data_IF_462145075484
#
_entry.id   IF_462145075484
#
_cell.length_a   1.000
_cell.length_b   1.000
_cell.length_c   1.000
_cell.angle_alpha   90.00
_cell.angle_beta   90.00
_cell.angle_gamma   90.00
#
_symmetry.space_group_name_H-M   'P 1'
#
loop_
_entity.id
_entity.type
_entity.pdbx_description
1 polymer ?
#
# COMPACT_ATOMS: atom_id res chain seq x y z
N UNK A 1 32.12 2.30 -9.39
CA UNK A 1 32.27 2.88 -8.44
C UNK A 1 31.22 2.55 -7.51
N UNK A 2 31.26 2.11 -6.30
CA UNK A 2 30.05 1.55 -5.31
C UNK A 2 28.97 2.99 -5.00
N UNK A 3 28.04 2.81 -4.89
CA UNK A 3 26.74 3.99 -4.41
C UNK A 3 27.48 4.07 -2.97
N UNK A 4 27.79 4.69 -2.06
CA UNK A 4 27.74 4.95 -0.76
C UNK A 4 26.76 3.92 -0.26
N UNK A 5 26.77 2.97 0.68
CA UNK A 5 25.98 1.78 1.42
C UNK A 5 25.07 2.51 2.46
N UNK A 6 25.03 4.11 2.54
CA UNK A 6 24.34 5.04 3.62
C UNK A 6 23.20 6.15 2.34
N UNK A 7 23.30 5.63 1.31
CA UNK A 7 22.57 6.48 0.10
C UNK A 7 21.04 6.01 0.50
N UNK A 8 20.04 7.15 0.79
CA UNK A 8 18.32 7.09 0.53
C UNK A 8 18.46 6.39 -0.50
N UNK A 9 18.85 6.48 -1.83
CA UNK A 9 18.30 5.97 -3.00
C UNK A 9 19.06 4.41 -3.21
N UNK A 10 19.65 3.69 -2.25
CA UNK A 10 20.02 2.19 -2.55
C UNK A 10 19.13 1.36 -2.92
N UNK A 11 18.01 1.58 -3.01
CA UNK A 11 16.76 0.42 -3.20
C UNK A 11 16.63 0.71 -4.57
N UNK A 12 16.93 2.14 -5.12
CA UNK A 12 16.55 3.01 -6.44
C UNK A 12 17.47 1.37 -7.16
N UNK A 13 16.94 1.45 -8.71
CA UNK A 13 17.54 0.53 -9.89
C UNK A 13 18.94 1.23 -10.47
N UNK A 14 18.95 2.16 -10.47
CA UNK A 14 20.37 3.32 -10.69
C UNK A 14 20.63 4.32 -9.60
N UNK A 15 21.36 3.55 -8.21
CA UNK A 15 21.37 4.97 -6.93
C UNK A 15 22.44 5.92 -7.50
N UNK A 16 23.04 6.19 -8.57
CA UNK A 16 23.89 6.82 -8.92
C UNK A 16 23.43 8.12 -9.92
N UNK A 17 22.42 7.56 -10.65
CA UNK A 17 22.02 8.25 -11.51
C UNK A 17 21.02 9.00 -10.68
N UNK A 18 20.17 8.19 -9.84
CA UNK A 18 19.21 8.82 -9.13
C UNK A 18 19.62 9.95 -8.16
N UNK A 19 20.83 10.06 -7.41
CA UNK A 19 21.23 10.77 -6.72
C UNK A 19 21.80 11.88 -7.05
N UNK A 20 22.10 11.73 -8.75
CA UNK A 20 22.69 13.00 -9.36
C UNK A 20 21.33 14.10 -9.88
N UNK A 21 20.18 13.39 -10.08
CA UNK A 21 18.73 14.05 -10.61
C UNK A 21 17.91 14.52 -9.67
N UNK A 22 18.01 13.85 -8.46
CA UNK A 22 17.04 14.71 -7.28
C UNK A 22 17.94 14.43 -6.04
N UNK A 23 17.58 15.56 -4.50
CA UNK A 23 17.89 15.01 -3.42
C UNK A 23 16.80 15.53 -2.41
N UNK A 24 16.89 15.32 -1.51
CA UNK A 24 16.04 15.51 -0.32
C UNK A 24 16.71 16.37 0.59
N UNK A 25 15.86 17.41 0.93
CA UNK A 25 15.62 18.37 1.93
C UNK A 25 15.04 18.14 3.09
N UNK A 26 15.05 18.68 3.78
CA UNK A 26 14.17 19.17 5.26
C UNK A 26 13.87 20.61 4.65
N UNK A 27 12.21 20.46 4.87
CA UNK A 27 11.35 21.65 4.63
C UNK A 27 11.09 22.32 5.94
N UNK A 28 10.50 21.68 6.99
CA UNK A 28 10.64 22.17 8.15
C UNK A 28 9.75 21.29 9.14
N UNK A 29 9.26 21.61 10.12
CA UNK A 29 9.09 20.70 11.25
C UNK A 29 7.37 20.14 11.05
N UNK A 30 6.72 20.55 10.10
CA UNK A 30 5.93 20.12 9.82
C UNK A 30 5.15 19.34 8.71
N UNK A 31 6.38 19.87 7.63
CA UNK A 31 6.35 18.45 6.18
C UNK A 31 7.39 17.76 6.48
N UNK A 32 8.36 17.95 6.99
CA UNK A 32 9.50 16.76 7.27
C UNK A 32 10.35 16.81 6.33
N UNK A 33 10.90 15.89 5.40
CA UNK A 33 11.69 15.96 4.53
C UNK A 33 11.01 15.87 3.07
N UNK A 34 11.53 16.26 1.84
CA UNK A 34 10.72 16.78 0.81
C UNK A 34 11.61 15.89 -0.33
N UNK A 35 11.50 15.63 -1.60
CA UNK A 35 12.36 15.40 -2.48
C UNK A 35 12.23 16.66 -3.65
N UNK A 36 13.32 17.02 -4.37
CA UNK A 36 13.70 18.04 -5.10
C UNK A 36 14.68 17.65 -6.38
N UNK A 37 14.56 18.45 -7.33
CA UNK A 37 15.06 17.82 -8.88
C UNK A 37 16.08 19.02 -8.85
N UNK A 38 17.07 18.00 -8.85
CA UNK A 38 18.65 18.97 -9.22
C UNK A 38 18.66 19.17 -10.87
N UNK A 39 18.03 19.00 -11.52
CA UNK A 39 17.97 18.76 -13.54
C UNK A 39 16.77 19.11 -13.77
N UNK A 40 16.33 19.49 -14.90
CA UNK A 40 15.36 19.74 -15.61
C UNK A 40 14.67 18.18 -15.83
N UNK A 41 13.33 18.31 -16.09
CA UNK A 41 12.53 17.09 -16.20
C UNK A 41 11.65 17.58 -17.19
N UNK A 42 11.29 16.87 -18.37
CA UNK A 42 9.89 17.10 -19.07
C UNK A 42 8.78 16.11 -18.96
N UNK A 43 7.52 16.87 -18.89
CA UNK A 43 6.19 15.80 -18.73
C UNK A 43 6.69 14.01 -19.73
N UNK A 44 6.49 13.31 -18.95
CA UNK A 44 6.66 12.02 -18.97
C UNK A 44 7.89 11.22 -18.52
N UNK A 45 8.92 11.90 -18.08
CA UNK A 45 10.01 10.97 -17.99
C UNK A 45 9.92 10.68 -16.74
N UNK A 46 10.60 9.18 -16.80
CA UNK A 46 10.84 8.36 -15.27
C UNK A 46 12.44 9.19 -14.66
N UNK A 47 11.51 9.17 -13.18
CA UNK A 47 12.76 10.06 -12.23
C UNK A 47 13.23 9.07 -11.94
N UNK A 48 12.86 8.33 -11.41
CA UNK A 48 13.59 6.64 -10.60
C UNK A 48 12.96 5.44 -10.65
N UNK A 49 13.10 4.23 -10.57
CA UNK A 49 12.10 3.52 -10.23
C UNK A 49 13.30 2.46 -8.73
N UNK A 50 12.15 2.33 -7.94
CA UNK A 50 12.88 1.98 -6.71
C UNK A 50 12.15 0.19 -6.15
N UNK A 51 12.76 -0.38 -5.93
CA UNK A 51 12.20 -1.49 -4.75
C UNK A 51 11.80 -1.01 -3.58
N UNK A 52 11.04 -1.31 -2.96
CA UNK A 52 10.62 -1.48 -1.65
C UNK A 52 11.46 -2.19 -0.57
N UNK A 53 11.72 -2.10 0.84
CA UNK A 53 12.34 -2.18 1.65
C UNK A 53 11.82 -3.78 2.14
N UNK A 54 10.32 -3.64 2.25
CA UNK A 54 9.99 -4.79 2.31
C UNK A 54 9.00 -4.72 1.43
N UNK A 55 7.59 -5.92 1.19
CA UNK A 55 6.43 -5.71 0.41
C UNK A 55 5.61 -7.24 1.51
N UNK A 56 4.25 -7.12 0.77
CA UNK A 56 3.44 -8.05 1.74
C UNK A 56 2.12 -7.86 0.89
N UNK A 57 1.60 -9.26 0.42
CA UNK A 57 0.23 -9.67 -0.09
C UNK A 57 -0.59 -9.29 1.31
N UNK A 58 -1.60 -8.65 0.99
CA UNK A 58 -2.52 -8.53 1.77
C UNK A 58 -3.34 -9.93 2.20
N UNK A 59 -3.44 -10.36 3.36
CA UNK A 59 -3.96 -11.46 4.04
C UNK A 59 -5.22 -11.51 3.40
N UNK A 60 -6.38 -10.81 3.42
CA UNK A 60 -7.62 -11.09 2.43
C UNK A 60 -7.66 -11.66 1.34
N UNK A 61 -6.40 -10.80 0.58
CA UNK A 61 -6.30 -11.26 -0.92
C UNK A 61 -6.00 -12.97 -1.34
N UNK A 62 -4.70 -13.37 -0.31
CA UNK A 62 -4.34 -14.70 0.09
C UNK A 62 -5.92 -15.27 0.45
N UNK A 63 -6.50 -15.25 1.15
CA UNK A 63 -7.76 -15.84 1.44
C UNK A 63 -8.18 -15.65 0.18
N UNK A 64 -9.15 -14.80 -0.31
CA UNK A 64 -9.78 -14.41 -1.32
C UNK A 64 -8.96 -15.74 -2.93
N UNK A 65 -7.55 -16.19 -2.70
CA UNK A 65 -7.30 -17.12 -3.82
C UNK A 65 -6.48 -15.99 -4.91
N UNK A 66 -6.74 -14.98 -4.55
CA UNK A 66 -5.26 -14.00 -5.39
C UNK A 66 -4.08 -14.95 -5.14
N UNK A 67 -3.57 -15.02 -6.42
CA UNK A 67 -1.91 -15.87 -6.61
C UNK A 67 -0.95 -14.34 -6.70
N UNK A 68 -0.42 -14.56 -6.02
CA UNK A 68 0.48 -13.30 -6.09
C UNK A 68 2.09 -14.05 -6.24
N UNK A 69 3.12 -13.54 -7.11
CA UNK A 69 4.48 -13.88 -6.37
C UNK A 69 4.57 -13.51 -4.81
N UNK A 70 5.44 -13.98 -3.74
CA UNK A 70 5.89 -13.63 -2.27
C UNK A 70 6.50 -12.94 -2.29
N UNK A 71 7.63 -12.71 -3.26
CA UNK A 71 8.48 -11.45 -3.38
C UNK A 71 8.20 -10.72 -3.80
N UNK A 72 7.57 -10.26 -5.50
CA UNK A 72 8.02 -9.18 -6.17
C UNK A 72 6.35 -8.96 -6.36
N UNK A 73 5.39 -9.24 -5.25
CA UNK A 73 3.87 -9.15 -5.62
C UNK A 73 2.92 -9.16 -7.22
N UNK A 74 4.28 -9.96 -8.00
CA UNK A 74 3.88 -9.99 -9.47
C UNK A 74 2.43 -11.02 -9.39
N UNK A 75 1.28 -10.69 -10.45
CA UNK A 75 0.13 -12.06 -10.71
C UNK A 75 0.57 -12.67 -10.80
N UNK A 76 0.55 -14.30 -10.84
CA UNK A 76 0.72 -15.08 -10.83
C UNK A 76 -0.34 -16.14 -11.74
N UNK A 77 -1.60 -15.57 -11.67
CA UNK A 77 -2.87 -15.87 -12.46
C UNK A 77 -2.89 -15.42 -14.17
N UNK A 78 -2.83 -16.05 -14.86
CA UNK A 78 -3.08 -15.15 -16.31
C UNK A 78 -4.14 -14.38 -16.02
N UNK A 79 -4.07 -13.71 -16.94
CA UNK A 79 -5.43 -12.42 -17.58
C UNK A 79 -6.84 -12.98 -17.48
N UNK A 80 -6.74 -14.22 -17.88
CA UNK A 80 -8.27 -15.30 -17.93
C UNK A 80 -8.53 -15.15 -17.06
N UNK A 81 -7.25 -15.98 -16.16
CA UNK A 81 -7.65 -16.84 -14.35
C UNK A 81 -8.25 -15.46 -14.00
N UNK A 82 -7.71 -14.47 -13.53
CA UNK A 82 -8.06 -13.54 -12.84
C UNK A 82 -9.27 -12.89 -13.35
N UNK A 83 -9.61 -12.75 -14.51
CA UNK A 83 -11.30 -12.16 -14.86
C UNK A 83 -12.09 -12.99 -14.35
N UNK A 84 -11.84 -14.56 -14.83
CA UNK A 84 -12.68 -15.70 -14.14
C UNK A 84 -13.14 -15.11 -12.64
N UNK A 85 -12.02 -15.29 -12.13
CA UNK A 85 -11.94 -14.99 -10.37
C UNK A 85 -12.55 -13.97 -9.95
N UNK A 86 -13.41 -12.79 -10.40
CA UNK A 86 -13.08 -11.81 -10.01
C UNK A 86 -14.60 -11.26 -10.77
N UNK A 87 -15.03 -12.01 -11.97
CA UNK A 87 -16.39 -12.07 -12.44
C UNK A 87 -17.47 -13.54 -12.07
N UNK A 88 -16.54 -13.81 -11.39
CA UNK A 88 -17.42 -15.43 -10.58
C UNK A 88 -17.65 -16.85 -12.03
N UNK A 89 -17.67 -16.08 -13.10
CA UNK A 89 -17.82 -17.21 -14.66
C UNK A 89 -17.00 -17.70 -15.15
N UNK A 90 -16.73 -19.39 -14.41
CA UNK A 90 -15.98 -19.97 -15.12
C UNK A 90 -15.61 -20.13 -16.68
N UNK A 91 -16.38 -20.04 -17.30
CA UNK A 91 -16.32 -20.57 -18.58
C UNK A 91 -16.06 -19.27 -19.47
N UNK A 92 -15.89 -17.98 -18.85
CA UNK A 92 -15.22 -16.68 -19.42
C UNK A 92 -14.03 -16.66 -20.42
N UNK A 93 -13.90 -16.42 -20.93
CA UNK A 93 -12.88 -16.35 -22.24
C UNK A 93 -12.29 -15.04 -22.45
N UNK A 94 -11.10 -14.39 -22.69
CA UNK A 94 -10.55 -12.94 -23.02
C UNK A 94 -10.34 -13.45 -24.77
N UNK A 95 -10.96 -12.57 -24.84
CA UNK A 95 -9.73 -12.49 -26.71
C UNK A 95 -8.50 -12.09 -26.57
N UNK A 96 -7.68 -12.26 -27.24
CA UNK A 96 -6.52 -11.94 -27.15
C UNK A 96 -5.50 -13.06 -26.65
N UNK A 97 -5.68 -14.06 -26.01
CA UNK A 97 -4.74 -14.54 -25.35
C UNK A 97 -3.53 -14.52 -24.99
N UNK A 98 -2.68 -14.64 -25.99
CA UNK A 98 -1.32 -14.07 -26.44
C UNK A 98 -0.66 -13.00 -25.88
N UNK A 99 -1.75 -11.94 -25.28
CA UNK A 99 -1.48 -10.36 -24.86
C UNK A 99 -0.92 -10.87 -23.43
N UNK A 100 -1.45 -11.85 -22.83
CA UNK A 100 -1.06 -12.38 -21.11
C UNK A 100 0.19 -12.17 -20.88
N UNK A 101 1.01 -11.50 -20.07
CA UNK A 101 2.13 -11.90 -20.10
C UNK A 101 2.97 -12.94 -18.96
N UNK A 102 1.76 -12.94 -18.21
CA UNK A 102 1.99 -14.67 -17.10
C UNK A 102 2.69 -15.34 -18.08
N UNK A 103 3.72 -16.28 -17.50
CA UNK A 103 4.72 -17.30 -18.08
C UNK A 103 4.65 -18.25 -16.56
N UNK A 104 3.65 -18.95 -16.86
CA UNK A 104 3.33 -20.27 -15.43
C UNK A 104 4.34 -21.07 -15.45
N UNK A 105 5.21 -21.41 -16.50
CA UNK A 105 6.01 -22.14 -16.66
C UNK A 105 7.49 -21.59 -15.78
N UNK A 106 7.22 -20.73 -15.98
CA UNK A 106 8.79 -20.14 -15.07
C UNK A 106 8.23 -20.11 -13.39
N UNK A 107 7.23 -20.40 -13.12
CA UNK A 107 7.09 -19.94 -11.89
C UNK A 107 7.38 -21.61 -10.84
N UNK A 108 7.90 -21.18 -9.69
CA UNK A 108 8.58 -21.82 -8.98
C UNK A 108 8.22 -22.05 -7.27
N UNK A 109 7.91 -22.85 -6.66
CA UNK A 109 7.37 -23.15 -5.48
C UNK A 109 8.65 -23.32 -4.00
N UNK A 110 8.40 -22.44 -2.80
CA UNK A 110 9.59 -23.05 -1.91
C UNK A 110 8.77 -24.53 -1.74
N UNK A 111 10.10 -25.52 -1.86
CA UNK A 111 10.05 -26.98 -1.87
C UNK A 111 9.20 -26.87 -0.12
N UNK A 112 9.58 -26.30 0.82
CA UNK A 112 9.28 -26.68 2.20
C UNK A 112 7.58 -26.01 2.72
N UNK A 113 7.25 -24.94 1.87
CA UNK A 113 6.10 -24.52 2.30
C UNK A 113 5.13 -24.23 1.04
N UNK A 114 5.46 -24.45 -0.09
CA UNK A 114 4.69 -24.37 -1.04
C UNK A 114 4.36 -23.02 -1.83
N UNK A 115 4.85 -21.99 -1.02
CA UNK A 115 4.55 -20.51 -1.45
C UNK A 115 5.21 -20.16 -2.64
N UNK A 116 4.33 -19.33 -3.48
CA UNK A 116 4.80 -19.16 -5.21
C UNK A 116 5.42 -18.02 -5.09
N UNK A 117 6.50 -18.11 -6.40
CA UNK A 117 7.17 -17.05 -6.92
C UNK A 117 7.25 -17.11 -8.25
N UNK A 118 7.19 -16.05 -9.09
CA UNK A 118 7.16 -15.75 -10.60
C UNK A 118 8.36 -16.42 -11.07
N UNK A 119 9.53 -16.51 -10.86
CA UNK A 119 10.63 -17.48 -11.23
C UNK A 119 11.88 -17.48 -9.99
N UNK A 120 12.65 -18.42 -10.50
CA UNK A 120 13.81 -19.04 -9.51
C UNK A 120 14.63 -17.79 -8.82
N UNK A 121 14.94 -16.56 -9.67
CA UNK A 121 15.43 -15.29 -8.89
C UNK A 121 14.75 -14.51 -7.76
N UNK A 122 13.21 -14.66 -8.05
CA UNK A 122 12.25 -14.21 -7.20
C UNK A 122 12.25 -15.40 -5.81
N UNK A 123 12.51 -16.71 -5.80
CA UNK A 123 12.45 -17.41 -4.91
C UNK A 123 13.35 -17.44 -4.27
N UNK A 124 14.99 -17.40 -4.99
CA UNK A 124 16.39 -17.15 -4.06
C UNK A 124 16.31 -16.09 -3.31
N UNK A 125 15.89 -14.35 -3.88
CA UNK A 125 15.71 -13.22 -3.19
C UNK A 125 15.01 -13.56 -2.34
N UNK A 126 13.84 -14.08 -2.06
CA UNK A 126 13.17 -14.24 -1.59
C UNK A 126 13.69 -15.08 0.28
N UNK A 127 14.47 -16.15 0.05
CA UNK A 127 14.83 -16.99 0.60
C UNK A 127 16.16 -16.23 1.42
N UNK A 128 17.11 -15.18 0.20
CA UNK A 128 18.11 -14.63 1.20
C UNK A 128 17.85 -13.22 1.80
N UNK A 129 16.32 -12.66 2.31
CA UNK A 129 15.73 -11.86 2.59
C UNK A 129 15.09 -12.21 3.34
N UNK A 130 14.42 -13.06 3.73
CA UNK A 130 13.12 -13.32 5.01
C UNK A 130 12.60 -14.05 5.01
N UNK A 131 12.49 -14.71 4.17
CA UNK A 131 11.86 -16.15 3.95
C UNK A 131 12.12 -17.03 4.73
N UNK A 132 13.54 -17.56 5.20
CA UNK A 132 14.15 -18.91 6.06
C UNK A 132 13.54 -18.46 7.34
N UNK A 133 12.97 -17.63 7.78
CA UNK A 133 13.11 -17.26 9.29
C UNK A 133 11.34 -17.14 8.94
N UNK A 134 10.73 -16.94 7.84
CA UNK A 134 9.34 -17.09 7.97
C UNK A 134 8.41 -18.19 7.49
N UNK A 135 9.25 -19.23 6.40
CA UNK A 135 9.28 -20.31 5.93
C UNK A 135 8.23 -21.19 7.32
N UNK A 136 7.01 -21.69 7.41
CA UNK A 136 6.35 -22.37 8.10
C UNK A 136 6.76 -23.89 7.84
N UNK A 137 7.45 -24.25 6.69
CA UNK A 137 7.28 -25.55 6.25
C UNK A 137 6.00 -26.36 5.86
N UNK A 138 6.24 -27.23 6.86
CA UNK A 138 4.50 -28.59 6.98
C UNK A 138 4.10 -27.89 7.63
N UNK A 139 4.26 -26.90 8.76
CA UNK A 139 3.05 -25.65 9.76
C UNK A 139 2.49 -25.12 8.88
N UNK A 140 2.37 -25.18 7.22
CA UNK A 140 1.81 -23.88 6.60
C UNK A 140 0.33 -23.43 6.77
N UNK A 141 -0.61 -24.92 6.90
CA UNK A 141 -1.71 -25.54 7.41
C UNK A 141 -1.98 -25.02 8.92
N UNK A 142 -1.29 -24.98 9.51
CA UNK A 142 -1.21 -25.63 11.10
C UNK A 142 -1.94 -24.39 11.73
N UNK A 143 -2.98 -23.69 12.15
CA UNK A 143 -3.71 -23.00 12.75
C UNK A 143 -3.43 -22.56 14.26
N UNK A 144 -2.55 -23.47 15.04
CA UNK A 144 -1.88 -23.12 16.29
C UNK A 144 -0.50 -22.28 16.19
N UNK A 145 -0.07 -22.67 15.07
CA UNK A 145 1.31 -22.12 14.63
C UNK A 145 1.46 -20.26 14.98
N UNK A 146 1.93 -20.16 15.67
CA UNK A 146 2.28 -18.50 16.25
C UNK A 146 2.22 -17.59 15.24
N UNK A 147 2.56 -17.98 14.03
CA UNK A 147 2.63 -16.56 12.90
C UNK A 147 0.99 -16.42 12.34
N UNK A 148 0.20 -17.79 12.55
CA UNK A 148 -1.09 -18.22 11.50
C UNK A 148 -1.61 -17.73 12.89
N UNK A 149 -2.13 -18.03 14.17
CA UNK A 149 -2.39 -17.05 14.70
C UNK A 149 -2.36 -15.15 14.89
N UNK A 150 -1.47 -14.89 14.49
CA UNK A 150 -1.34 -13.44 14.04
C UNK A 150 -1.97 -13.40 13.21
N UNK A 151 -1.78 -13.37 12.01
CA UNK A 151 -2.21 -13.18 10.89
C UNK A 151 -3.76 -13.29 10.79
N UNK A 152 -4.57 -14.61 11.65
CA UNK A 152 -5.95 -14.41 11.76
C UNK A 152 -6.68 -13.95 12.88
N UNK A 153 -5.63 -13.46 14.01
CA UNK A 153 -6.01 -12.04 14.74
C UNK A 153 -6.12 -10.65 14.11
N UNK A 154 -5.33 -10.66 13.00
CA UNK A 154 -5.57 -9.39 12.18
C UNK A 154 -6.29 -9.15 11.26
N UNK A 155 -6.53 -10.39 10.20
CA UNK A 155 -7.76 -10.47 9.27
C UNK A 155 -9.08 -10.47 10.56
N UNK A 156 -9.12 -11.23 11.61
CA UNK A 156 -10.61 -10.59 12.34
C UNK A 156 -10.65 -9.49 12.96
N UNK A 157 -9.71 -8.48 12.94
CA UNK A 157 -9.53 -6.80 13.26
C UNK A 157 -10.04 -6.40 12.09
N UNK A 158 -9.35 -6.62 11.28
CA UNK A 158 -9.48 -5.46 9.73
C UNK A 158 -9.94 -6.26 8.48
N UNK A 159 -11.05 -6.34 8.55
CA UNK A 159 -12.75 -6.77 7.74
C UNK A 159 -12.14 -6.05 6.86
N UNK A 160 -12.35 -6.20 4.90
CA UNK A 160 -12.15 -5.28 4.09
C UNK A 160 -13.08 -4.06 3.73
N UNK A 161 -12.02 -3.18 2.88
CA UNK A 161 -10.92 -3.60 2.20
C UNK A 161 -9.84 -3.48 3.35
N UNK A 162 -8.45 -4.15 2.94
CA UNK A 162 -7.41 -4.27 3.25
C UNK A 162 -6.67 -3.32 3.45
N UNK A 163 -6.09 -1.91 3.88
CA UNK A 163 -5.82 -1.04 3.88
C UNK A 163 -4.15 -1.21 4.41
N UNK A 164 -3.59 -2.46 5.05
CA UNK A 164 -2.54 -2.36 5.72
C UNK A 164 -2.11 -3.43 5.89
N UNK A 165 -0.62 -4.47 6.39
CA UNK A 165 -0.38 -5.75 6.66
C UNK A 165 0.05 -5.86 8.21
N UNK A 166 -0.29 -6.78 9.00
CA UNK A 166 0.93 -6.99 9.91
C UNK A 166 2.54 -7.62 9.81
N UNK A 167 2.03 -8.54 8.23
CA UNK A 167 2.67 -8.89 7.66
C UNK A 167 3.93 -8.19 6.89
N UNK A 168 4.23 -6.79 7.14
CA UNK A 168 4.84 -5.81 6.46
C UNK A 168 5.94 -5.61 7.60
N UNK A 169 5.38 -5.70 9.18
CA UNK A 169 5.67 -5.69 10.06
C UNK A 169 7.09 -7.00 10.35
N UNK A 170 6.45 -8.36 10.65
CA UNK A 170 7.33 -9.68 10.30
C UNK A 170 7.94 -9.74 9.06
N UNK A 171 7.79 -8.89 8.00
CA UNK A 171 8.93 -9.52 7.16
C UNK A 171 10.06 -8.33 6.93
N UNK A 172 9.59 -7.00 8.16
CA UNK A 172 10.85 -6.22 8.82
C UNK A 172 11.75 -6.86 9.83
N UNK A 173 11.18 -7.36 10.91
CA UNK A 173 12.05 -8.62 11.35
C UNK A 173 12.90 -9.55 11.06
N UNK A 174 12.08 -10.35 10.00
CA UNK A 174 12.75 -11.69 9.15
C UNK A 174 13.89 -11.11 8.42
N UNK A 175 13.94 -9.73 7.97
CA UNK A 175 15.13 -9.10 7.01
C UNK A 175 15.85 -8.93 8.07
N UNK A 176 15.76 -8.09 9.44
CA UNK A 176 17.20 -8.27 10.15
C UNK A 176 17.58 -9.07 10.72
N UNK A 177 16.67 -10.46 11.21
CA UNK A 177 17.01 -11.36 11.48
C UNK A 177 17.69 -12.30 10.16
N UNK A 178 17.65 -12.60 9.32
CA UNK A 178 18.86 -13.11 8.02
C UNK A 178 19.78 -12.37 7.50
N UNK A 179 19.89 -11.10 7.56
CA UNK A 179 20.67 -10.10 7.28
C UNK A 179 21.97 -9.89 7.97
N UNK A 180 23.21 -10.37 7.25
CA UNK A 180 24.71 -10.21 7.66
C UNK A 180 25.14 -8.99 8.52
N UNK A 181 24.57 -8.03 7.42
CA UNK A 181 24.61 -6.68 8.46
C UNK A 181 23.35 -6.29 9.51
N UNK A 182 22.93 -6.47 10.22
CA UNK A 182 21.92 -6.12 11.05
C UNK A 182 21.73 -5.04 11.48
N UNK A 183 22.84 -4.37 11.76
CA UNK A 183 22.89 -2.72 12.04
C UNK A 183 22.68 -1.90 11.22
N UNK A 184 23.01 -2.20 9.61
CA UNK A 184 22.46 -1.73 8.44
C UNK A 184 21.03 -1.55 8.32
N UNK A 185 20.08 -3.10 8.51
CA UNK A 185 18.61 -3.04 8.20
C UNK A 185 18.40 -2.15 8.96
N UNK A 186 18.40 -1.94 10.46
CA UNK A 186 17.98 -1.32 11.49
C UNK A 186 18.27 0.45 11.72
N UNK A 187 19.43 0.82 10.95
CA UNK A 187 19.31 2.04 10.23
C UNK A 187 18.40 2.65 9.54
N UNK A 188 18.02 1.73 8.35
CA UNK A 188 17.16 1.82 7.17
C UNK A 188 15.86 2.37 8.10
N UNK A 189 15.05 1.38 8.34
CA UNK A 189 14.02 1.41 9.60
C UNK A 189 13.67 2.93 9.81
N UNK A 190 15.00 2.97 10.46
CA UNK A 190 14.77 3.94 11.75
C UNK A 190 14.78 5.51 10.54
N UNK A 191 14.97 5.24 9.05
CA UNK A 191 14.74 6.79 8.53
C UNK A 191 13.19 7.22 8.68
N UNK A 192 12.77 6.36 9.18
CA UNK A 192 11.08 6.41 8.28
C UNK A 192 10.57 6.57 9.93
N UNK A 193 11.38 6.62 11.19
CA UNK A 193 10.92 7.08 12.76
C UNK A 193 10.81 8.71 12.48
N UNK A 194 9.90 9.83 12.51
CA UNK A 194 10.17 11.13 12.09
C UNK A 194 9.08 11.47 13.20
N UNK A 195 8.21 10.87 14.01
CA UNK A 195 6.93 11.67 14.71
C UNK A 195 7.26 11.27 15.99
N UNK A 196 6.30 12.05 16.54
CA UNK A 196 6.19 12.52 18.71
C UNK A 196 4.90 11.03 19.01
N UNK A 197 5.69 10.57 19.91
CA UNK A 197 5.18 9.59 20.79
C UNK A 197 3.39 9.44 20.53
N UNK A 198 2.62 10.96 21.23
CA UNK A 198 1.51 11.17 20.77
C UNK A 198 0.87 10.69 19.66
N UNK A 199 1.75 11.46 18.46
CA UNK A 199 0.91 10.98 16.77
C UNK A 199 0.97 9.45 16.90
N UNK A 200 1.64 8.56 17.17
CA UNK A 200 2.00 7.53 16.75
C UNK A 200 1.12 6.61 17.49
N UNK A 201 0.57 6.82 19.20
CA UNK A 201 -0.96 6.30 19.23
C UNK A 201 -1.93 6.76 18.85
N UNK A 202 -2.09 8.06 18.08
CA UNK A 202 -3.36 8.61 17.57
C UNK A 202 -3.40 7.78 15.97
N UNK A 203 -2.12 7.14 15.57
CA UNK A 203 -1.87 6.09 14.11
C UNK A 203 -2.54 4.85 14.27
N UNK A 204 -2.30 4.06 15.54
CA UNK A 204 -2.31 3.40 15.93
C UNK A 204 -3.85 2.95 16.11
N UNK A 205 -4.63 3.83 16.53
CA UNK A 205 -6.12 4.02 16.84
C UNK A 205 -6.58 4.06 15.46
N UNK A 206 -6.62 4.92 14.35
CA UNK A 206 -6.86 5.05 13.14
C UNK A 206 -6.68 3.77 11.97
N UNK A 207 -5.66 3.48 12.00
CA UNK A 207 -5.34 1.81 11.54
C UNK A 207 -5.86 0.75 12.07
N UNK A 208 -6.32 0.72 13.38
CA UNK A 208 -7.07 -0.25 14.04
C UNK A 208 -8.44 -0.35 14.08
N UNK A 209 -9.00 0.97 13.88
CA UNK A 209 -10.41 1.61 14.38
C UNK A 209 -10.58 1.69 15.61
N UNK A 210 -11.21 2.93 15.84
CA UNK A 210 -11.72 2.97 17.93
C UNK A 210 -12.13 2.10 18.12
N UNK A 211 -13.16 1.38 17.70
CA UNK A 211 -13.49 -0.26 18.28
C UNK A 211 -12.13 -1.53 18.46
N UNK A 212 -11.15 -1.07 18.62
CA UNK A 212 -10.11 -2.52 18.40
C UNK A 212 -8.45 -1.56 19.63
N UNK A 213 -9.18 -0.79 20.20
CA UNK A 213 -8.41 -0.35 21.27
C UNK A 213 -7.91 -1.17 22.15
N UNK A 214 -8.42 -2.08 22.60
CA UNK A 214 -8.60 -3.24 23.77
C UNK A 214 -7.37 -4.36 22.97
N UNK A 215 -7.39 -4.38 21.91
CA UNK A 215 -6.93 -5.67 20.87
C UNK A 215 -5.44 -5.55 20.47
N UNK A 216 -4.99 -4.51 20.43
CA UNK A 216 -3.85 -4.40 20.26
C UNK A 216 -2.52 -4.60 20.95
N UNK A 217 -3.04 -4.77 22.31
CA UNK A 217 -2.33 -5.79 23.59
C UNK A 217 -2.47 -7.35 23.29
N UNK A 218 -2.83 -7.57 22.58
CA UNK A 218 -3.26 -9.54 22.13
C UNK A 218 -2.20 -8.94 20.94
N UNK A 219 -2.40 -8.31 19.82
CA UNK A 219 -1.84 -8.32 18.55
C UNK A 219 -0.33 -8.41 18.99
N UNK A 220 0.12 -7.46 19.78
CA UNK A 220 1.28 -7.34 20.71
C UNK A 220 1.83 -8.47 21.00
N UNK A 221 1.25 -9.47 21.54
CA UNK A 221 1.48 -10.58 22.50
C UNK A 221 1.69 -11.73 21.49
N UNK A 222 0.77 -12.19 20.32
CA UNK A 222 0.69 -12.79 19.18
C UNK A 222 2.13 -12.62 18.39
N UNK A 223 2.10 -10.88 17.94
CA UNK A 223 2.98 -10.91 17.38
C UNK A 223 5.07 -11.02 18.06
N UNK A 224 5.00 -11.29 19.39
CA UNK A 224 6.22 -11.42 20.29
C UNK A 224 6.17 -13.10 20.49
N UNK A 225 5.21 -13.64 20.70
CA UNK A 225 5.04 -14.98 20.24
C UNK A 225 5.69 -15.95 18.82
N UNK A 226 5.65 -14.90 18.06
CA UNK A 226 5.48 -15.05 16.39
C UNK A 226 7.07 -14.92 16.58
N UNK A 227 7.76 -14.12 16.81
CA UNK A 227 8.95 -13.56 16.16
C UNK A 227 10.16 -13.12 16.88
N UNK A 228 9.55 -12.79 17.94
CA UNK A 228 10.28 -12.55 19.20
C UNK A 228 12.07 -12.61 18.41
N UNK A 229 13.24 -11.82 19.14
CA UNK A 229 14.31 -11.88 18.63
C UNK A 229 15.15 -10.87 19.70
N UNK A 230 16.15 -11.15 20.45
CA UNK A 230 16.78 -10.44 21.60
C UNK A 230 17.85 -9.04 20.97
N UNK A 231 18.14 -9.05 19.59
CA UNK A 231 18.60 -8.17 18.66
C UNK A 231 17.88 -7.38 18.68
N UNK A 232 16.07 -7.72 18.48
CA UNK A 232 15.23 -6.69 18.31
C UNK A 232 14.47 -6.31 19.32
N UNK A 233 14.77 -6.88 20.73
CA UNK A 233 14.00 -6.64 21.97
C UNK A 233 13.28 -5.17 21.72
N UNK A 234 14.22 -4.27 21.57
CA UNK A 234 13.09 -3.01 21.69
C UNK A 234 11.63 -2.61 20.54
N UNK A 235 12.07 -3.60 19.66
CA UNK A 235 10.41 -3.77 18.54
C UNK A 235 9.34 -4.68 19.45
N UNK A 236 9.93 -5.07 20.74
CA UNK A 236 8.97 -6.34 21.31
C UNK A 236 8.17 -5.49 22.36
N UNK A 237 8.64 -4.48 22.85
CA UNK A 237 8.05 -3.47 23.75
C UNK A 237 6.62 -2.83 23.53
N UNK A 238 5.90 -3.35 23.92
CA UNK A 238 4.70 -1.84 23.66
C UNK A 238 4.73 -0.52 23.36
N UNK A 239 5.50 0.27 23.56
CA UNK A 239 5.84 1.57 22.61
C UNK A 239 6.77 1.38 21.09
N UNK A 240 7.85 0.47 21.57
CA UNK A 240 8.07 -0.01 20.06
C UNK A 240 7.49 -0.93 18.93
N UNK A 241 6.67 -1.40 19.54
CA UNK A 241 5.61 -2.38 18.30
C UNK A 241 4.73 -1.35 17.95
N UNK A 242 4.08 -0.20 18.91
CA UNK A 242 3.83 1.18 18.12
C UNK A 242 4.44 1.64 17.64
N UNK A 243 5.52 2.14 17.81
CA UNK A 243 6.38 2.92 16.75
C UNK A 243 6.58 2.30 15.49
N UNK A 244 6.31 0.69 15.47
CA UNK A 244 6.73 -0.22 13.81
C UNK A 244 5.22 0.00 13.09
N UNK A 245 4.16 0.19 13.92
CA UNK A 245 3.00 0.03 13.99
C UNK A 245 2.48 1.62 12.62
N UNK A 246 2.79 2.42 13.45
CA UNK A 246 3.28 3.95 12.98
C UNK A 246 3.89 4.16 11.68
N UNK A 247 5.35 3.71 12.11
CA UNK A 247 5.72 3.31 10.25
C UNK A 247 5.33 2.68 9.54
N UNK A 248 4.94 1.93 9.57
CA UNK A 248 3.53 0.62 8.05
C UNK A 248 2.70 1.71 8.10
N UNK A 249 1.96 2.57 9.03
CA UNK A 249 0.85 3.52 8.54
C UNK A 249 1.16 4.13 7.59
N UNK A 250 2.20 5.43 8.14
CA UNK A 250 2.11 6.74 7.79
C UNK A 250 2.98 6.33 6.20
N UNK A 251 3.99 5.08 6.17
CA UNK A 251 4.74 5.33 4.95
C UNK A 251 4.32 3.92 4.12
N UNK A 252 3.47 2.98 4.77
CA UNK A 252 2.65 1.82 3.85
C UNK A 252 2.32 2.43 2.38
N UNK A 253 2.87 1.76 1.32
CA UNK A 253 2.28 2.07 -0.54
C UNK A 253 1.42 0.70 -0.50
N UNK A 254 0.15 0.84 -1.06
CA UNK A 254 -0.62 0.26 -2.06
C UNK A 254 0.08 -0.55 -2.88
N UNK A 255 -0.08 -1.67 -3.43
CA UNK A 255 0.78 -2.03 -4.64
C UNK A 255 -0.58 -2.73 -5.51
N UNK A 256 -0.39 -1.88 -6.42
CA UNK A 256 -1.93 -2.65 -7.41
C UNK A 256 -1.46 -3.76 -8.51
N UNK A 257 -1.38 -4.80 -8.37
CA UNK A 257 -0.69 -6.01 -9.41
C UNK A 257 -2.13 -6.30 -10.02
N UNK A 258 -2.54 -6.82 -11.43
CA UNK A 258 -3.19 -7.52 -11.83
C UNK A 258 -2.71 -8.12 -13.67
N UNK A 259 -2.79 -8.97 -13.68
CA UNK A 259 -2.46 -9.54 -15.31
C UNK A 259 -3.92 -9.21 -15.87
N UNK A 260 -5.01 -9.31 -15.41
CA UNK A 260 -5.84 -8.60 -15.90
C UNK A 260 -6.00 -6.74 -16.87
N UNK A 261 -5.24 -6.34 -16.00
CA UNK A 261 -5.06 -4.67 -16.07
C UNK A 261 -4.17 -5.08 -16.81
N UNK A 262 -3.29 -5.33 -17.02
CA UNK A 262 -1.77 -5.45 -18.08
C UNK A 262 -2.53 -5.77 -19.48
N UNK A 263 -3.21 -7.27 -19.26
CA UNK A 263 -3.86 -7.19 -20.60
C UNK A 263 -4.90 -6.27 -21.10
N UNK A 264 -5.63 -5.67 -20.43
CA UNK A 264 -6.58 -4.57 -21.38
C UNK A 264 -5.43 -3.48 -21.59
N UNK A 265 -4.19 -2.92 -20.82
CA UNK A 265 -3.43 -2.10 -21.46
C UNK A 265 -2.91 -2.63 -22.86
N UNK A 266 -2.58 -3.83 -23.02
CA UNK A 266 -1.78 -4.81 -24.36
C UNK A 266 -2.78 -4.32 -24.81
N UNK A 267 -3.84 -4.78 -25.04
CA UNK A 267 -5.29 -4.62 -25.99
C UNK A 267 -5.15 -3.46 -26.44
N UNK A 268 -5.13 -1.85 -25.47
CA UNK A 268 -5.10 -0.85 -26.08
C UNK A 268 -4.11 -0.21 -27.25
N UNK A 269 -3.08 -1.15 -27.42
CA UNK A 269 -2.34 -0.90 -28.06
C UNK A 269 -2.07 -1.67 -29.65
N UNK A 270 -3.04 -2.42 -29.61
CA UNK A 270 -2.82 -3.05 -30.94
C UNK A 270 -3.65 -2.04 -31.85
N UNK A 271 -3.31 -2.57 -33.46
CA UNK A 271 -3.83 -2.08 -34.10
C UNK A 271 -4.78 -2.28 -35.38
N UNK A 272 -6.01 -2.44 -34.54
CA UNK A 272 -7.64 -3.12 -35.12
C UNK A 272 -8.12 -2.15 -36.05
N UNK A 273 -8.75 -2.80 -37.10
CA UNK A 273 -10.23 -1.77 -37.62
C UNK A 273 -11.40 -1.52 -36.53
N UNK A 274 -11.83 -0.53 -37.12
CA UNK A 274 -12.51 0.68 -36.08
C UNK A 274 -14.05 -0.68 -35.60
N UNK A 275 -14.60 -1.56 -36.43
CA UNK A 275 -15.86 -2.72 -36.10
C UNK A 275 -14.85 -3.58 -35.07
N UNK A 276 -13.38 -3.97 -35.15
CA UNK A 276 -13.38 -4.83 -34.22
C UNK A 276 -12.74 -4.03 -33.21
N UNK A 277 -11.99 -3.05 -32.82
CA UNK A 277 -12.05 -2.15 -32.04
C UNK A 277 -13.21 -1.95 -30.86
N UNK A 278 -14.06 -1.26 -31.52
CA UNK A 278 -14.99 -0.99 -31.00
C UNK A 278 -16.03 -2.33 -30.32
N UNK A 279 -15.87 -3.56 -30.36
CA UNK A 279 -16.62 -4.87 -30.18
C UNK A 279 -15.40 -5.35 -29.25
N UNK A 280 -14.05 -5.16 -29.12
CA UNK A 280 -13.13 -5.11 -27.77
C UNK A 280 -13.56 -4.57 -26.96
N UNK A 281 -13.71 -3.30 -26.91
CA UNK A 281 -13.82 -2.06 -25.98
C UNK A 281 -15.14 -2.68 -25.39
N UNK A 282 -16.08 -2.53 -25.84
CA UNK A 282 -17.14 -2.98 -25.68
C UNK A 282 -17.21 -4.12 -24.52
N UNK A 283 -16.49 -5.30 -24.96
CA UNK A 283 -16.17 -6.36 -24.33
C UNK A 283 -15.98 -6.04 -22.86
N UNK A 284 -13.97 -5.39 -22.86
CA UNK A 284 -13.47 -4.90 -21.90
C UNK A 284 -14.23 -4.01 -20.76
N UNK A 285 -15.02 -3.32 -21.18
CA UNK A 285 -16.54 -2.02 -20.68
C UNK A 285 -17.15 -3.00 -19.94
N UNK A 286 -18.25 -4.17 -20.58
CA UNK A 286 -18.95 -4.73 -20.36
C UNK A 286 -18.02 -6.11 -18.79
N UNK A 287 -16.84 -6.58 -18.94
CA UNK A 287 -16.29 -7.02 -18.11
C UNK A 287 -15.74 -6.35 -16.88
N UNK A 288 -15.35 -5.10 -16.90
CA UNK A 288 -15.38 -4.13 -16.07
C UNK A 288 -16.41 -3.88 -15.03
N UNK A 289 -18.05 -3.86 -15.65
CA UNK A 289 -19.18 -3.69 -15.08
C UNK A 289 -19.68 -4.96 -14.47
N UNK A 290 -19.06 -6.15 -15.15
CA UNK A 290 -19.21 -7.52 -14.24
C UNK A 290 -18.24 -7.57 -13.10
N UNK A 291 -16.95 -6.94 -12.56
CA UNK A 291 -16.07 -6.61 -11.80
C UNK A 291 -16.17 -5.62 -11.23
N UNK A 292 -17.15 -5.98 -9.50
CA UNK A 292 -17.01 -4.58 -9.07
C UNK A 292 -15.71 -3.80 -8.58
N UNK A 293 -15.38 -2.61 -8.89
CA UNK A 293 -14.78 -1.48 -8.02
C UNK A 293 -13.83 -1.51 -6.93
N UNK A 294 -13.14 -2.36 -7.35
CA UNK A 294 -12.10 -2.66 -5.86
C UNK A 294 -10.84 -1.19 -6.03
N UNK A 295 -11.26 -0.44 -5.09
CA UNK A 295 -10.13 1.38 -4.93
C UNK A 295 -8.99 0.44 -4.35
N UNK A 296 -7.88 0.90 -4.72
CA UNK A 296 -6.43 0.96 -4.28
C UNK A 296 -5.74 2.32 -4.01
N UNK A 297 -5.45 2.30 -2.83
CA UNK A 297 -5.04 3.67 -2.35
C UNK A 297 -3.13 3.43 -1.93
N UNK A 298 -2.64 4.95 -2.17
CA UNK A 298 -1.45 5.04 -2.53
C UNK A 298 -0.50 5.66 -1.52
N UNK A 299 0.61 5.60 -1.20
CA UNK A 299 1.42 6.40 -0.69
C UNK A 299 3.24 6.57 -0.78
N UNK A 300 4.17 7.53 -0.72
CA UNK A 300 5.14 7.85 -1.06
C UNK A 300 5.95 8.65 0.17
N UNK A 301 7.34 8.68 0.44
CA UNK A 301 8.28 9.25 0.38
C UNK A 301 7.93 11.09 0.04
N UNK A 302 7.46 11.30 -0.81
CA UNK A 302 7.00 12.36 -1.88
C UNK A 302 5.98 13.33 -1.39
N UNK A 303 6.35 14.65 -1.10
CA UNK A 303 4.87 15.24 -0.41
C UNK A 303 3.31 15.07 -1.07
N UNK A 304 2.53 15.21 -0.50
CA UNK A 304 1.55 15.75 -1.10
C UNK A 304 1.23 16.93 -1.85
N UNK A 305 0.37 17.26 -3.18
CA UNK A 305 0.10 17.98 -3.68
C UNK A 305 -1.39 17.64 -3.88
N UNK A 306 -2.39 18.34 -4.22
CA UNK A 306 -3.85 18.55 -4.45
C UNK A 306 -3.90 18.71 -6.31
N UNK A 307 -2.57 19.13 -6.67
CA UNK A 307 -1.94 19.36 -8.09
C UNK A 307 -0.38 19.02 -8.33
N UNK A 308 -0.42 17.61 -8.43
CA UNK A 308 0.90 17.04 -8.22
C UNK A 308 1.48 17.32 -9.56
N UNK A 309 2.64 17.33 -9.62
CA UNK A 309 3.26 17.38 -10.76
C UNK A 309 4.55 15.87 -10.98
N UNK A 310 4.25 15.05 -10.37
CA UNK A 310 4.37 13.69 -10.36
C UNK A 310 3.35 12.72 -10.04
N UNK A 311 3.70 11.45 -10.86
CA UNK A 311 2.88 10.17 -10.03
C UNK A 311 3.39 8.48 -9.93
N UNK A 312 3.47 7.79 -9.26
CA UNK A 312 3.23 6.44 -8.83
C UNK A 312 2.17 5.67 -10.01
N UNK A 313 3.26 4.63 -10.50
CA UNK A 313 2.81 3.48 -11.49
C UNK A 313 3.94 2.16 -10.70
N UNK A 314 3.09 1.12 -11.19
CA UNK A 314 3.63 -0.25 -11.31
C UNK A 314 3.34 -0.54 -12.91
N UNK A 315 4.37 -0.38 -13.40
CA UNK A 315 4.35 -0.05 -14.97
C UNK A 315 4.73 -2.11 -15.41
N UNK A 316 5.48 -3.02 -14.41
CA UNK A 316 5.72 -4.41 -14.28
C UNK A 316 5.12 -5.07 -13.77
N UNK A 317 4.01 -4.81 -13.36
CA UNK A 317 3.01 -5.65 -12.32
C UNK A 317 3.78 -6.08 -11.46
N UNK A 318 4.30 -5.52 -10.47
CA UNK A 318 4.97 -6.25 -9.43
C UNK A 318 5.37 -4.92 -8.69
N UNK A 319 6.24 -5.22 -7.16
CA UNK A 319 6.62 -4.00 -6.74
C UNK A 319 7.55 -3.30 -6.90
N UNK A 320 7.96 -3.34 -7.72
CA UNK A 320 8.57 -1.29 -8.45
C UNK A 320 7.83 -0.93 -8.65
N UNK A 321 8.56 0.58 -8.04
CA UNK A 321 7.44 1.49 -7.73
C UNK A 321 8.35 2.37 -9.20
N UNK A 322 7.45 3.22 -10.07
CA UNK A 322 7.84 4.26 -11.03
C UNK A 322 7.74 5.38 -10.53
N UNK A 323 8.57 6.78 -10.25
CA UNK A 323 8.33 7.68 -10.37
C UNK A 323 8.38 8.39 -11.17
N UNK A 324 7.14 9.19 -12.16
CA UNK A 324 7.32 9.30 -13.66
C UNK A 324 6.54 11.27 -13.17
N UNK A 325 6.89 11.71 -14.15
CA UNK A 325 6.41 13.35 -13.97
C UNK A 325 5.68 13.36 -14.94
N UNK A 326 4.42 14.38 -14.08
CA UNK A 326 2.59 14.63 -15.36
C UNK A 326 3.08 16.15 -15.89
N UNK A 327 4.08 16.57 -15.65
CA UNK A 327 4.76 18.08 -16.02
C UNK A 327 6.20 18.52 -16.20
N UNK A 328 6.22 19.41 -16.87
CA UNK A 328 8.23 19.89 -16.96
C UNK A 328 8.09 20.14 -15.29
N UNK A 329 9.44 19.92 -15.17
CA UNK A 329 9.92 20.32 -13.98
C UNK A 329 11.26 20.86 -13.69
N UNK A 330 11.24 21.84 -13.31
CA UNK A 330 12.65 22.90 -13.31
C UNK A 330 13.73 21.95 -12.03
N UNK A 331 14.80 21.99 -11.81
CA UNK A 331 15.56 22.30 -11.02
C UNK A 331 15.34 23.23 -9.79
N UNK A 332 15.33 22.49 -8.48
CA UNK A 332 15.09 23.15 -7.55
C UNK A 332 13.22 23.39 -6.81
N UNK A 333 12.79 22.97 -7.90
CA UNK A 333 11.61 22.79 -7.62
C UNK A 333 11.15 20.92 -6.60
N UNK A 334 10.12 21.24 -5.87
CA UNK A 334 9.65 19.79 -5.13
C UNK A 334 9.11 19.35 -6.05
N UNK A 335 9.02 17.96 -5.91
CA UNK A 335 8.62 16.92 -6.72
C UNK A 335 7.37 16.12 -5.48
N UNK A 336 5.97 16.63 -6.16
CA UNK A 336 5.34 16.09 -5.26
C UNK A 336 4.32 14.97 -6.07
N UNK A 337 3.31 14.32 -4.94
CA UNK A 337 2.42 13.34 -5.97
C UNK A 337 1.33 13.56 -5.07
N UNK A 338 0.20 12.89 -5.50
CA UNK A 338 -1.20 13.26 -4.91
C UNK A 338 -1.16 11.89 -4.04
N UNK A 339 -1.91 12.24 -2.52
CA UNK A 339 -2.32 11.06 -1.74
C UNK A 339 -3.50 10.47 -1.97
N UNK A 340 -4.62 11.21 -2.83
CA UNK A 340 -5.80 11.21 -2.97
C UNK A 340 -6.58 10.83 -3.95
N UNK A 341 -7.22 10.02 -4.50
CA UNK A 341 -7.54 9.07 -6.01
C UNK A 341 -8.11 10.36 -6.56
N UNK A 342 -8.49 10.02 -7.97
CA UNK A 342 -8.82 11.02 -9.25
C UNK A 342 -10.14 12.12 -8.76
N UNK A 343 -11.05 11.11 -7.95
CA UNK A 343 -12.22 11.61 -7.72
C UNK A 343 -12.23 12.57 -6.23
N UNK A 344 -11.32 11.87 -5.66
CA UNK A 344 -11.52 13.02 -4.26
C UNK A 344 -10.31 14.22 -4.42
N UNK A 345 -9.52 14.61 -5.92
CA UNK A 345 -8.62 15.50 -5.78
C UNK A 345 -9.72 16.51 -6.31
N UNK A 346 -10.31 16.16 -7.13
CA UNK A 346 -11.65 17.41 -7.61
C UNK A 346 -13.17 17.70 -6.33
N UNK A 347 -13.09 16.87 -5.31
CA UNK A 347 -13.73 17.41 -4.44
C UNK A 347 -13.50 18.32 -3.70
N UNK A 348 -14.09 19.29 -2.82
CA UNK A 348 -14.06 20.70 -1.65
C UNK A 348 -12.67 20.42 -1.50
N UNK A 349 -12.19 21.99 -1.04
CA UNK A 349 -10.85 22.17 -0.08
C UNK A 349 -11.09 21.38 0.90
N UNK A 350 -12.79 21.62 1.96
CA UNK A 350 -13.10 20.72 2.54
C UNK A 350 -13.14 19.33 2.90
N UNK A 351 -13.18 18.67 1.81
CA UNK A 351 -13.37 16.92 2.11
C UNK A 351 -11.59 16.88 1.43
N UNK A 352 -11.22 17.14 0.72
CA UNK A 352 -9.82 16.94 0.59
C UNK A 352 -9.26 17.34 2.04
N UNK A 353 -9.33 18.24 2.74
CA UNK A 353 -8.51 18.61 3.96
C UNK A 353 -9.40 17.21 5.09
N UNK A 354 -10.09 17.02 5.23
CA UNK A 354 -10.73 16.00 6.06
C UNK A 354 -10.23 15.06 5.41
N UNK A 355 -10.14 14.26 4.52
CA UNK A 355 -9.02 12.70 4.20
C UNK A 355 -8.05 13.20 4.43
N UNK A 356 -7.60 13.99 4.25
CA UNK A 356 -5.82 14.35 4.52
C UNK A 356 -5.50 14.31 5.89
N UNK A 357 -6.37 15.13 6.37
CA UNK A 357 -6.06 15.60 8.54
C UNK A 357 -6.74 13.97 8.57
N UNK A 358 -7.38 13.35 8.35
CA UNK A 358 -7.75 12.30 8.94
C UNK A 358 -6.85 10.97 8.86
N UNK A 359 -6.24 10.63 7.68
CA UNK A 359 -5.33 9.78 6.88
C UNK A 359 -4.25 9.96 7.33
N UNK A 360 -3.84 11.25 7.23
CA UNK A 360 -2.44 11.52 7.29
C UNK A 360 -2.01 12.87 8.01
N UNK A 361 -2.56 12.82 9.07
CA UNK A 361 -2.18 13.93 10.53
C UNK A 361 -2.00 15.11 9.40
N UNK A 362 -2.09 15.91 8.29
CA UNK A 362 -1.67 16.86 7.82
C UNK A 362 -2.78 17.84 7.58
N UNK A 363 -2.67 19.31 7.18
CA UNK A 363 -3.31 20.38 6.42
C UNK A 363 -2.77 20.46 4.92
N UNK A 364 -3.14 20.15 4.14
CA UNK A 364 -2.69 21.01 2.51
C UNK A 364 -2.49 22.11 2.04
N UNK A 365 -1.02 22.61 1.70
CA UNK A 365 -1.15 24.52 1.84
C UNK A 365 -0.97 24.34 0.09
N UNK A 366 -1.09 23.09 -0.29
CA UNK A 366 -0.60 23.48 -2.08
C UNK A 366 -1.45 24.18 -2.60
N UNK A 367 -1.09 24.95 -3.80
CA UNK A 367 -1.42 26.33 -4.48
C UNK A 367 -2.95 26.08 -4.72
N UNK A 368 -3.55 24.77 -5.21
CA UNK A 368 -4.94 24.57 -5.28
C UNK A 368 -5.85 24.90 -3.69
N UNK A 369 -5.18 24.58 -2.69
CA UNK A 369 -5.62 24.62 -1.27
C UNK A 369 -5.48 25.91 -0.94
N UNK A 370 -4.77 26.98 -1.05
CA UNK A 370 -4.39 28.29 -1.08
C UNK A 370 -5.41 29.18 -1.77
N UNK A 371 -5.46 28.79 -3.46
CA UNK A 371 -6.65 29.96 -4.27
C UNK A 371 -7.91 29.44 -3.68
N UNK A 372 -8.33 28.36 -3.06
CA UNK A 372 -9.81 27.83 -2.66
C UNK A 372 -9.92 28.15 -1.12
N UNK A 373 -9.31 29.12 -0.59
CA UNK A 373 -9.23 29.60 0.86
C UNK A 373 -10.93 30.20 1.08
N UNK A 374 -10.97 31.01 -0.11
CA UNK A 374 -12.59 31.82 0.40
C UNK A 374 -13.89 31.44 -0.27
N UNK A 375 -13.38 29.92 -0.93
CA UNK A 375 -14.62 29.27 -1.27
C UNK A 375 -15.58 28.82 -0.36
N UNK A 376 -17.13 28.83 -0.89
CA UNK A 376 -17.79 28.40 0.15
C UNK A 376 -17.94 26.90 0.58
N UNK A 377 -17.87 26.23 1.55
CA UNK A 377 -17.39 24.69 1.64
C UNK A 377 -18.94 23.92 1.17
N UNK A 378 -18.94 23.76 -0.01
CA UNK A 378 -20.29 22.87 -0.66
C UNK A 378 -20.03 21.97 -0.37
N UNK A 379 -20.17 20.92 0.36
CA UNK A 379 -20.61 19.32 0.34
C UNK A 379 -21.55 19.20 -0.70
N UNK A 380 -21.72 17.96 -0.96
CA UNK A 380 -22.79 17.33 -2.03
C UNK A 380 -23.53 16.96 -0.91
N UNK A 381 -25.15 17.11 -1.53
CA UNK A 381 -25.64 16.00 0.01
C UNK A 381 -25.32 14.75 0.04
N UNK A 382 -25.00 14.02 -0.84
CA UNK A 382 -24.23 12.43 -0.64
C UNK A 382 -23.01 12.44 0.39
N UNK A 383 -23.05 13.76 0.84
CA UNK A 383 -21.38 13.87 2.42
C UNK A 383 -22.27 14.04 3.17
N UNK A 384 -23.98 14.34 3.43
CA UNK A 384 -24.24 14.24 4.85
C UNK A 384 -25.10 13.83 5.66
N UNK A 385 -25.18 12.71 5.21
CA UNK A 385 -24.93 11.37 5.53
C UNK A 385 -24.09 10.55 6.71
N UNK A 386 -23.09 11.62 6.48
CA UNK A 386 -21.39 10.82 7.72
C UNK A 386 -21.90 11.76 9.07
N UNK A 387 -22.09 13.17 8.81
CA UNK A 387 -22.40 13.94 10.21
C UNK A 387 -23.52 13.55 11.01
N UNK A 388 -24.77 12.63 11.14
CA UNK A 388 -25.51 12.72 11.37
C UNK A 388 -25.60 11.74 13.25
N UNK A 389 -24.49 11.38 13.22
CA UNK A 389 -24.86 10.50 14.46
C UNK A 389 -24.11 11.10 15.81
N UNK A 390 -23.45 12.57 16.31
CA UNK A 390 -22.59 12.85 17.10
C UNK A 390 -23.58 13.60 18.08
N UNK A 391 -24.28 14.31 17.48
CA UNK A 391 -24.87 15.25 18.17
C UNK A 391 -26.32 15.15 18.51
N UNK A 392 -27.01 14.69 20.01
CA UNK A 392 -28.46 14.72 20.02
C UNK A 392 -28.78 14.55 21.16
N UNK A 393 -28.34 14.03 22.39
CA UNK A 393 -28.66 13.72 23.46
C UNK A 393 -28.51 14.77 24.76
N UNK A 394 -29.28 15.76 25.13
CA UNK A 394 -29.52 16.39 25.88
C UNK A 394 -31.01 16.73 26.52
N UNK A 395 -31.15 15.90 27.63
CA UNK A 395 -32.29 16.35 28.36
C UNK A 395 -33.72 15.89 28.19
N UNK A 396 -33.75 15.31 29.32
CA UNK A 396 -35.67 14.77 29.53
C UNK A 396 -35.42 14.10 30.89
N UNK A 397 -35.73 14.61 31.61
CA UNK A 397 -36.26 13.68 32.64
C UNK A 397 -37.52 13.63 33.28
N UNK A 398 -37.46 12.04 33.89
CA UNK A 398 -38.49 11.45 35.21
C UNK A 398 -39.99 10.97 34.20
N UNK A 399 -40.58 10.52 34.04
CA UNK A 399 -41.71 9.60 34.85
C UNK A 399 -42.14 8.25 35.06
N UNK A 400 -41.71 7.80 36.34
CA UNK A 400 -42.71 6.16 36.49
C UNK A 400 -43.51 5.39 35.42
N UNK A 401 -43.40 4.43 35.99
CA UNK A 401 -43.78 3.07 35.96
C UNK A 401 -44.93 2.91 35.28
N UNK A 402 -45.22 1.25 35.65
CA UNK A 402 -46.18 0.17 35.06
C UNK A 402 -46.78 -0.52 34.54
N UNK A 403 -46.45 -2.00 34.46
CA UNK A 403 -47.25 -3.16 33.97
C UNK A 403 -47.68 -4.13 33.10
N UNK A 404 -46.56 -4.74 33.16
CA UNK A 404 -47.39 -6.22 32.88
C UNK A 404 -47.62 -6.98 31.51
N UNK A 405 -46.76 -7.95 31.53
CA UNK A 405 -47.47 -9.40 30.63
C UNK A 405 -48.12 -9.49 29.20
N UNK A 406 -47.42 -10.36 28.04
CA UNK A 406 -48.11 -11.83 27.79
C UNK A 406 -46.58 -12.17 27.34
#
# INVERSE_FOLDING_TARGET
MAAHLDDMFSFCVDPDKVAGCVEVRFIDNIKGKGLFAKRSFRKGDTIFIERPLVSAQFLWNSLYKYRACEYCLRALETAEENARRLSGVPGLSLPHPELCCVRPELHQCCPQCQVMYCSSECRQAAADQYHRVLCLGASQEDPDHPVNKLKDAWRSMHYPPETSSIMLMARMVAAVKQAKDKEHWQKLFSRFCSRAANEEEEMAHKLLGEQFKGQLALLHNLFKAALYDDDLSRWFVPAGFLSLFALVGTNGQGIGTSSLSQWVHACDALQLPAQQREQLDSFIDQLYKDIEKGRVLSLLCSNHSCVPNAEVSFPNNNFLLQLSTLSDISPGEEICISYLDCCQRERSRHSRHKILRENYLFVCSCIKCVSQTDELDVTSEEEEDDEGEAEGETEGDEAEDEMTDV
#
